data_IF_359905317880
#
_entry.id   IF_359905317880
#
_cell.length_a   1.000
_cell.length_b   1.000
_cell.length_c   1.000
_cell.angle_alpha   90.00
_cell.angle_beta   90.00
_cell.angle_gamma   90.00
#
_symmetry.space_group_name_H-M   'P 1'
#
loop_
_entity.id
_entity.type
_entity.pdbx_description
1 polymer ?
#
# COMPACT_ATOMS: atom_id res chain seq x y z
N UNK A 1 2.35 -30.20 -10.16
CA UNK A 1 3.86 -29.50 -9.88
C UNK A 1 3.43 -28.94 -8.84
N UNK A 2 3.80 -29.17 -7.31
CA UNK A 2 3.95 -29.27 -6.15
C UNK A 2 3.51 -27.76 -5.72
N UNK A 3 2.53 -26.96 -5.40
CA UNK A 3 2.58 -25.71 -4.23
C UNK A 3 3.27 -26.35 -3.06
N UNK A 4 4.24 -26.25 -2.93
CA UNK A 4 4.63 -25.91 -1.13
C UNK A 4 5.50 -24.80 -0.83
N UNK A 5 3.92 -23.85 -0.66
CA UNK A 5 4.33 -22.44 0.50
C UNK A 5 4.18 -23.26 1.55
N UNK A 6 5.28 -22.90 2.16
CA UNK A 6 5.46 -23.13 3.78
C UNK A 6 3.99 -22.30 4.19
N UNK A 7 3.62 -23.04 4.93
CA UNK A 7 2.11 -21.92 5.77
C UNK A 7 2.16 -21.40 7.26
N UNK A 8 3.71 -20.39 6.68
CA UNK A 8 4.04 -20.05 7.78
C UNK A 8 2.63 -19.90 8.91
N UNK A 9 2.31 -19.86 9.84
CA UNK A 9 0.78 -19.97 10.53
C UNK A 9 0.14 -18.51 10.23
N UNK A 10 -1.26 -18.55 9.90
CA UNK A 10 -1.83 -17.99 9.37
C UNK A 10 -1.60 -16.11 10.39
N UNK A 11 -1.20 -15.33 9.62
CA UNK A 11 -1.19 -14.11 10.76
C UNK A 11 -2.03 -12.57 10.15
N UNK A 12 -3.13 -13.53 8.86
CA UNK A 12 -4.05 -12.50 8.37
C UNK A 12 -5.29 -13.51 7.26
N UNK A 13 -6.51 -13.21 7.65
CA UNK A 13 -7.37 -13.97 6.95
C UNK A 13 -7.40 -14.16 5.95
N UNK A 14 -7.86 -14.94 4.97
CA UNK A 14 -7.84 -15.21 3.62
C UNK A 14 -8.95 -13.58 3.00
N UNK A 15 -8.99 -12.88 3.70
CA UNK A 15 -9.67 -11.43 3.19
C UNK A 15 -8.37 -10.35 3.17
N UNK A 16 -7.66 -10.03 4.24
CA UNK A 16 -6.13 -9.27 4.34
C UNK A 16 -5.17 -9.66 3.70
N UNK A 17 -5.25 -10.77 3.70
CA UNK A 17 -4.08 -11.39 2.58
C UNK A 17 -4.98 -11.82 1.67
N UNK A 18 -5.83 -11.90 0.76
CA UNK A 18 -6.86 -12.57 0.24
C UNK A 18 -6.04 -11.71 -1.44
N UNK A 19 -6.78 -12.05 -2.43
CA UNK A 19 -6.70 -11.70 -3.55
C UNK A 19 -6.72 -10.15 -3.49
N UNK A 20 -5.40 -9.24 -4.14
CA UNK A 20 -5.94 -7.79 -4.04
C UNK A 20 -5.59 -7.26 -2.87
N UNK A 21 -5.06 -7.70 -2.26
CA UNK A 21 -4.37 -7.39 -0.96
C UNK A 21 -2.73 -7.14 -0.67
N UNK A 22 -2.28 -6.40 -0.21
CA UNK A 22 -0.78 -6.14 0.18
C UNK A 22 -0.30 -6.83 1.00
N UNK A 23 0.44 -8.15 0.66
CA UNK A 23 1.27 -8.52 1.65
C UNK A 23 3.02 -8.65 1.91
N UNK A 24 3.66 -9.22 2.93
CA UNK A 24 4.80 -9.91 2.91
C UNK A 24 4.65 -10.75 3.67
N UNK A 25 5.30 -11.89 3.10
CA UNK A 25 5.35 -13.04 4.32
C UNK A 25 4.31 -13.82 5.16
N UNK A 26 3.27 -13.48 4.40
CA UNK A 26 2.04 -14.34 4.99
C UNK A 26 1.48 -13.50 6.06
N UNK A 27 1.72 -12.07 6.03
CA UNK A 27 1.50 -11.12 7.04
C UNK A 27 0.95 -9.64 5.99
N UNK A 28 -0.17 -9.00 6.07
CA UNK A 28 -1.07 -7.79 5.65
C UNK A 28 0.10 -6.56 5.79
N UNK A 29 0.30 -6.03 4.86
CA UNK A 29 0.76 -4.55 4.54
C UNK A 29 -0.12 -4.00 3.69
N UNK A 30 -1.58 -3.92 3.80
CA UNK A 30 -2.68 -2.79 3.70
C UNK A 30 -2.50 -1.78 3.67
N UNK A 31 -1.89 -1.65 5.41
CA UNK A 31 -1.87 -0.30 5.97
C UNK A 31 -0.46 -0.03 6.60
N UNK A 32 0.15 0.81 6.79
CA UNK A 32 1.14 1.17 7.18
C UNK A 32 1.43 2.75 7.95
N UNK A 33 2.19 2.78 9.79
CA UNK A 33 2.09 3.59 10.10
C UNK A 33 3.53 4.82 9.73
N UNK A 34 3.59 5.58 8.91
CA UNK A 34 4.59 6.19 8.88
C UNK A 34 5.28 6.92 9.74
N UNK A 35 4.79 6.89 11.22
CA UNK A 35 5.29 6.74 12.58
C UNK A 35 6.19 6.50 13.26
N UNK A 36 6.36 5.25 12.47
CA UNK A 36 6.61 3.73 13.60
C UNK A 36 5.56 3.32 14.12
N UNK A 37 3.89 3.35 14.27
CA UNK A 37 3.30 2.54 15.07
C UNK A 37 3.10 1.16 14.36
N UNK A 38 3.03 0.42 15.24
CA UNK A 38 3.07 -1.08 14.97
C UNK A 38 1.24 -1.53 14.63
N UNK A 39 0.96 -2.14 13.04
CA UNK A 39 -0.21 -2.33 12.78
C UNK A 39 -0.84 -3.69 13.67
N UNK A 40 -2.15 -3.99 12.84
CA UNK A 40 -2.88 -4.73 13.57
C UNK A 40 -2.29 -6.14 13.12
N UNK A 41 -1.61 -6.01 12.50
CA UNK A 41 -1.06 -7.37 11.67
C UNK A 41 0.53 -7.81 12.06
N UNK A 42 0.99 -6.50 13.01
CA UNK A 42 2.09 -6.70 14.19
C UNK A 42 3.26 -5.91 12.90
N UNK A 43 3.10 -5.60 11.92
CA UNK A 43 3.94 -4.90 10.89
C UNK A 43 4.55 -3.01 11.58
N UNK A 44 5.35 -2.99 11.46
CA UNK A 44 6.26 -1.87 12.14
C UNK A 44 7.18 -1.17 10.86
N UNK A 45 6.63 0.29 10.39
CA UNK A 45 7.49 0.70 9.77
C UNK A 45 9.04 1.32 10.16
N UNK A 46 9.92 0.95 9.87
CA UNK A 46 11.68 1.49 10.46
C UNK A 46 12.51 2.43 9.99
N UNK A 47 11.74 2.98 8.53
CA UNK A 47 12.51 3.46 7.96
C UNK A 47 12.37 3.87 6.52
N UNK A 48 13.33 4.39 5.73
CA UNK A 48 13.63 4.90 4.11
C UNK A 48 14.99 5.03 3.63
N UNK A 49 15.43 3.67 3.31
CA UNK A 49 16.92 4.06 2.07
C UNK A 49 16.70 3.76 0.84
N UNK A 50 17.54 5.03 0.46
CA UNK A 50 18.14 4.84 -0.85
C UNK A 50 17.98 4.04 -1.85
N UNK A 51 18.66 4.23 -3.15
CA UNK A 51 18.85 2.40 -3.91
C UNK A 51 20.72 2.28 -3.43
N UNK A 52 21.30 3.44 -2.73
CA UNK A 52 22.38 3.32 -2.58
C UNK A 52 22.45 2.85 -0.98
N UNK A 53 21.61 2.28 -0.06
CA UNK A 53 21.53 1.51 0.99
C UNK A 53 21.55 2.89 1.94
N UNK A 54 21.50 4.05 1.77
CA UNK A 54 21.81 5.23 2.34
C UNK A 54 20.65 5.51 3.35
N UNK A 55 20.31 5.94 4.44
CA UNK A 55 18.89 6.16 5.87
C UNK A 55 19.02 7.54 6.13
N UNK A 56 18.30 8.10 6.57
CA UNK A 56 18.05 9.21 6.87
C UNK A 56 17.26 10.36 5.63
N UNK A 57 16.07 9.40 5.12
CA UNK A 57 14.91 10.55 4.20
C UNK A 57 13.98 9.52 4.90
N UNK A 58 12.84 10.50 4.73
CA UNK A 58 11.33 10.52 5.29
C UNK A 58 10.90 10.09 4.46
N UNK A 59 9.63 9.03 4.23
CA UNK A 59 8.56 9.09 3.43
C UNK A 59 7.44 10.09 4.09
N UNK A 60 6.83 10.09 3.11
CA UNK A 60 5.53 10.83 3.24
C UNK A 60 4.51 10.60 2.35
N UNK A 61 3.29 11.39 2.31
CA UNK A 61 2.18 11.28 0.53
C UNK A 61 1.89 12.44 1.00
N UNK A 62 1.87 13.15 -0.27
CA UNK A 62 1.60 14.24 -0.89
C UNK A 62 0.16 14.29 -2.35
N UNK A 63 -0.70 14.73 -2.19
CA UNK A 63 -0.96 14.66 -3.59
C UNK A 63 -2.32 13.34 -3.88
N UNK A 64 -1.67 11.48 -2.97
CA UNK A 64 -1.58 10.41 -3.19
C UNK A 64 -0.59 9.97 -3.50
N UNK A 65 0.35 10.56 -3.42
CA UNK A 65 1.62 10.02 -4.46
C UNK A 65 2.92 10.14 -3.24
N UNK A 66 3.61 9.24 -3.20
CA UNK A 66 4.88 8.59 -2.33
C UNK A 66 5.91 9.93 -2.63
N UNK A 67 6.43 10.20 -1.52
CA UNK A 67 7.37 11.51 -1.41
C UNK A 67 8.40 11.41 -0.48
N UNK A 68 10.06 10.93 -1.09
CA UNK A 68 10.55 10.68 0.00
C UNK A 68 11.63 12.27 0.19
N UNK A 69 11.65 12.75 0.96
CA UNK A 69 12.76 14.06 1.59
C UNK A 69 14.19 13.76 2.73
N UNK A 70 14.75 14.89 2.40
CA UNK A 70 16.76 14.60 3.01
C UNK A 70 17.09 15.85 2.74
N UNK A 71 17.08 16.49 3.92
CA UNK A 71 17.97 17.95 3.98
C UNK A 71 17.48 18.83 2.41
N UNK A 72 16.39 19.13 2.57
CA UNK A 72 15.13 19.86 1.27
C UNK A 72 15.74 19.05 0.41
N UNK A 73 16.17 18.19 -0.40
CA UNK A 73 15.99 16.91 -1.34
C UNK A 73 14.69 16.63 -1.46
N UNK A 74 13.61 16.48 -2.17
CA UNK A 74 12.60 15.83 -2.65
C UNK A 74 12.95 14.58 -3.45
N UNK A 75 12.47 13.49 -3.77
CA UNK A 75 12.32 12.68 -4.45
C UNK A 75 10.69 12.12 -4.65
N UNK A 76 10.21 12.48 -5.73
CA UNK A 76 8.42 11.31 -6.22
C UNK A 76 8.38 10.75 -7.58
N UNK A 77 7.58 9.78 -7.89
CA UNK A 77 7.15 9.15 -8.77
C UNK A 77 8.35 8.23 -8.98
N UNK A 78 9.06 8.27 -10.45
CA UNK A 78 9.88 7.63 -10.98
C UNK A 78 11.26 7.62 -10.29
N UNK A 79 11.73 8.74 -9.61
CA UNK A 79 12.82 9.02 -8.79
C UNK A 79 12.82 7.89 -7.50
N UNK A 80 11.78 7.59 -7.16
CA UNK A 80 11.67 6.42 -5.58
C UNK A 80 11.96 5.21 -6.50
N UNK A 81 12.41 4.66 -7.50
CA UNK A 81 12.32 3.54 -7.87
C UNK A 81 14.25 3.26 -7.09
N UNK A 82 13.94 1.76 -6.46
CA UNK A 82 15.20 1.69 -6.02
C UNK A 82 15.20 1.83 -4.67
N UNK A 83 14.24 2.65 -3.91
CA UNK A 83 14.21 2.91 -2.67
C UNK A 83 13.87 2.03 -1.89
N UNK A 84 14.05 1.64 -0.71
CA UNK A 84 13.48 0.49 0.31
C UNK A 84 12.43 1.25 1.51
N UNK A 85 11.31 0.49 1.48
CA UNK A 85 11.01 0.72 3.15
C UNK A 85 11.17 -0.55 3.58
N UNK A 86 11.97 -0.27 5.20
CA UNK A 86 11.86 -0.98 6.15
C UNK A 86 10.78 -1.46 6.86
N UNK A 87 10.52 -2.24 6.87
CA UNK A 87 9.34 -2.83 7.44
C UNK A 87 9.33 -3.95 8.54
N UNK A 88 9.55 -4.10 10.00
CA UNK A 88 9.27 -4.85 10.88
C UNK A 88 8.35 -5.59 11.25
N UNK A 89 8.62 -7.16 10.70
CA UNK A 89 6.88 -7.74 11.19
C UNK A 89 7.39 -9.19 12.14
N UNK A 90 6.76 -9.70 13.00
CA UNK A 90 6.97 -10.69 13.76
C UNK A 90 7.06 -12.31 12.64
N UNK A 91 7.89 -12.96 13.09
CA UNK A 91 8.46 -14.65 12.22
C UNK A 91 7.94 -15.27 13.39
N UNK A 92 7.01 -16.32 13.14
CA UNK A 92 6.32 -17.51 13.66
C UNK A 92 8.03 -18.19 14.67
N UNK A 93 8.43 -18.38 16.11
CA UNK A 93 9.43 -19.10 16.56
C UNK A 93 10.53 -18.69 16.00
N UNK A 94 10.94 -17.12 15.62
CA UNK A 94 12.01 -16.40 15.55
C UNK A 94 12.05 -14.64 16.00
N UNK A 95 13.05 -14.32 16.14
CA UNK A 95 13.11 -13.31 16.66
C UNK A 95 12.40 -12.14 15.39
N UNK A 96 12.00 -10.68 15.60
CA UNK A 96 11.00 -10.27 14.34
C UNK A 96 12.39 -9.20 13.52
N UNK A 97 11.73 -10.02 11.72
CA UNK A 97 12.77 -9.86 11.05
C UNK A 97 12.12 -7.92 10.65
N UNK A 98 13.17 -7.98 9.71
CA UNK A 98 13.18 -6.14 9.18
C UNK A 98 13.32 -6.61 7.60
N UNK A 99 12.34 -6.55 7.27
CA UNK A 99 12.24 -7.00 5.59
C UNK A 99 12.48 -5.69 4.74
N UNK A 100 13.51 -5.28 3.91
CA UNK A 100 13.71 -4.44 3.13
C UNK A 100 11.97 -4.68 1.42
N UNK A 101 11.53 -3.72 1.70
CA UNK A 101 10.24 -3.77 0.35
C UNK A 101 11.10 -2.56 -0.53
N UNK A 102 11.17 -2.94 -2.17
CA UNK A 102 11.55 -2.24 -2.37
C UNK A 102 10.81 -1.60 -3.67
N UNK A 103 10.61 -0.12 -3.96
CA UNK A 103 10.13 0.14 -5.22
C UNK A 103 10.63 -0.46 -6.08
N UNK A 104 10.15 -1.17 -7.28
CA UNK A 104 10.63 -1.54 -8.25
C UNK A 104 10.43 -0.97 -9.51
N UNK A 105 9.59 -0.37 -9.80
CA UNK A 105 9.01 0.65 -10.90
C UNK A 105 7.71 1.43 -10.21
N UNK A 106 7.56 2.07 -11.45
CA UNK A 106 6.46 3.34 -11.10
C UNK A 106 5.94 3.46 -12.47
N UNK A 107 4.43 4.53 -12.54
CA UNK A 107 3.68 4.60 -13.16
C UNK A 107 2.53 5.55 -13.11
N UNK A 108 2.47 6.21 -13.85
CA UNK A 108 1.02 7.32 -13.87
C UNK A 108 -0.07 6.15 -14.90
N UNK A 109 -1.16 5.88 -13.66
CA UNK A 109 -2.98 5.44 -14.35
C UNK A 109 -3.35 6.31 -14.23
N UNK A 110 -4.70 5.87 -15.47
CA UNK A 110 -5.87 6.96 -15.52
C UNK A 110 -6.83 6.49 -14.26
N UNK A 111 -7.41 7.47 -14.17
CA UNK A 111 -7.91 7.81 -13.04
C UNK A 111 -9.86 7.33 -13.51
N UNK A 112 -10.90 6.84 -13.04
CA UNK A 112 -11.71 6.55 -13.44
C UNK A 112 -13.18 7.78 -13.40
N UNK A 113 -12.14 8.92 -13.55
CA UNK A 113 -13.30 10.39 -13.91
C UNK A 113 -13.55 10.88 -14.80
N UNK A 114 -15.11 11.50 -14.97
CA UNK A 114 -14.98 12.60 -16.25
C UNK A 114 -14.31 13.12 -17.22
N UNK A 115 -13.14 13.62 -15.97
CA UNK A 115 -12.31 14.42 -16.50
C UNK A 115 -10.77 13.61 -16.53
N UNK A 116 -10.10 13.37 -17.66
CA UNK A 116 -8.76 12.72 -17.69
C UNK A 116 -7.51 13.14 -16.45
N UNK A 117 -7.75 12.61 -15.54
CA UNK A 117 -6.57 13.03 -14.02
C UNK A 117 -6.02 11.23 -14.30
N UNK A 118 -4.66 11.67 -13.59
CA UNK A 118 -3.47 10.46 -13.38
C UNK A 118 -3.43 10.21 -12.00
N UNK A 119 -3.03 9.16 -11.75
CA UNK A 119 -2.58 8.69 -10.38
C UNK A 119 -1.48 8.39 -10.36
N UNK A 120 -0.39 8.49 -9.18
CA UNK A 120 1.12 7.30 -8.94
C UNK A 120 0.29 5.89 -8.69
N UNK A 121 1.27 4.69 -9.15
CA UNK A 121 1.07 3.43 -9.45
C UNK A 121 2.38 3.11 -9.15
N UNK A 122 2.88 2.12 -8.27
CA UNK A 122 3.77 1.32 -7.69
C UNK A 122 3.92 0.48 -7.91
N UNK A 123 5.29 -0.38 -8.87
CA UNK A 123 5.23 -2.04 -8.35
C UNK A 123 6.39 -2.02 -6.88
N UNK A 124 5.99 -2.93 -5.88
CA UNK A 124 6.52 -2.77 -4.65
C UNK A 124 7.24 -5.01 -4.45
N UNK A 125 7.96 -4.37 -4.25
CA UNK A 125 8.64 -6.31 -4.33
C UNK A 125 9.33 -6.35 -3.14
N UNK A 126 9.30 -7.44 -2.56
CA UNK A 126 10.17 -7.94 -1.34
C UNK A 126 11.04 -9.23 -1.38
N UNK A 127 12.71 -10.18 -0.82
CA UNK A 127 12.86 -11.25 -0.67
C UNK A 127 12.23 -11.79 -0.59
N UNK A 128 12.20 -13.03 -1.22
CA UNK A 128 11.28 -14.75 -0.53
C UNK A 128 12.38 -14.81 0.94
N UNK A 129 12.25 -15.34 1.77
CA UNK A 129 12.96 -15.67 2.92
C UNK A 129 13.49 -17.11 2.54
N UNK A 130 12.74 -17.81 1.66
CA UNK A 130 13.53 -19.65 1.60
C UNK A 130 14.79 -18.93 0.14
N UNK A 131 14.31 -18.46 -0.28
CA UNK A 131 15.36 -17.47 -2.03
C UNK A 131 15.43 -16.56 -1.77
N UNK A 132 16.30 -16.15 -1.25
CA UNK A 132 16.56 -14.23 -1.23
C UNK A 132 16.70 -13.90 -3.17
N UNK A 133 16.82 -14.49 -3.68
CA UNK A 133 17.01 -14.31 -5.35
C UNK A 133 15.60 -13.73 -5.78
N UNK A 134 14.59 -14.61 -5.52
CA UNK A 134 13.07 -14.78 -6.02
C UNK A 134 12.66 -13.18 -5.28
N UNK A 135 12.42 -12.29 -5.85
CA UNK A 135 11.34 -11.15 -5.90
C UNK A 135 9.91 -11.38 -5.90
N UNK A 136 9.75 -10.87 -4.89
CA UNK A 136 7.89 -11.20 -4.83
C UNK A 136 7.26 -10.15 -5.11
N UNK A 137 6.50 -9.77 -5.60
CA UNK A 137 5.51 -8.46 -5.77
C UNK A 137 4.19 -8.34 -4.21
N UNK A 138 4.19 -6.97 -3.29
CA UNK A 138 3.55 -7.20 -1.99
C UNK A 138 2.14 -7.47 -2.92
N UNK A 139 1.66 -7.27 -4.14
CA UNK A 139 -0.01 -7.57 -4.06
C UNK A 139 0.52 -8.48 -5.00
N UNK A 140 -0.17 -9.39 -4.53
CA UNK A 140 -0.89 -11.14 -4.94
C UNK A 140 -1.40 -11.15 -6.30
N UNK A 141 -0.99 -11.47 -6.98
CA UNK A 141 -1.57 -11.84 -8.79
C UNK A 141 -3.12 -11.78 -8.82
N UNK A 142 -3.80 -10.88 -9.73
CA UNK A 142 -4.84 -10.95 -10.90
C UNK A 142 -4.35 -12.27 -11.53
N UNK A 143 -5.09 -13.55 -11.77
CA UNK A 143 -4.78 -14.00 -12.83
C UNK A 143 -4.84 -13.83 -13.59
N UNK A 144 -5.37 -12.69 -14.47
CA UNK A 144 -5.31 -12.21 -15.82
C UNK A 144 -5.06 -11.14 -16.23
N UNK A 145 -3.59 -10.18 -15.58
CA UNK A 145 -2.82 -9.24 -15.58
C UNK A 145 -1.75 -8.67 -14.89
N UNK A 146 -0.27 -8.40 -15.45
CA UNK A 146 0.80 -8.38 -14.89
C UNK A 146 0.34 -6.84 -14.33
N UNK A 147 -0.19 -5.85 -15.07
CA UNK A 147 -0.27 -4.58 -14.97
C UNK A 147 -0.98 -3.99 -13.92
N UNK A 148 -1.66 -5.00 -12.91
CA UNK A 148 -2.61 -4.83 -11.92
C UNK A 148 -1.85 -5.40 -10.75
N UNK A 149 -0.29 -5.95 -10.99
CA UNK A 149 0.47 -6.09 -9.73
C UNK A 149 0.80 -4.75 -8.87
N UNK A 150 0.21 -3.75 -9.52
CA UNK A 150 0.22 -2.54 -8.93
C UNK A 150 -0.08 -1.95 -7.84
N UNK A 151 0.38 -1.03 -6.76
CA UNK A 151 0.03 -0.50 -5.64
C UNK A 151 -0.35 0.98 -5.86
N UNK A 152 -1.67 1.88 -5.69
CA UNK A 152 -2.03 3.26 -5.39
C UNK A 152 -1.99 2.98 -3.73
N UNK A 153 -1.66 4.74 -3.31
CA UNK A 153 -1.60 5.01 -1.86
C UNK A 153 -2.26 5.60 -1.78
N UNK A 154 -3.41 5.39 -0.01
CA UNK A 154 -4.30 6.62 0.63
C UNK A 154 -3.88 6.56 1.75
N UNK A 155 -3.67 8.09 2.46
CA UNK A 155 -2.89 8.74 3.22
C UNK A 155 -4.17 9.77 4.23
N UNK A 156 -3.75 9.32 5.43
CA UNK A 156 -4.30 9.94 6.77
C UNK A 156 -5.57 9.23 6.94
N UNK A 157 -6.23 8.16 6.61
CA UNK A 157 -7.36 7.33 7.04
C UNK A 157 -6.49 6.04 7.00
N UNK A 158 -7.66 5.40 8.08
CA UNK A 158 -7.33 3.82 7.70
C UNK A 158 -8.92 3.06 7.30
N UNK A 159 -8.93 2.33 7.11
CA UNK A 159 -10.19 1.63 6.43
C UNK A 159 -9.98 0.50 7.39
N UNK A 160 -11.23 -0.44 8.03
CA UNK A 160 -11.49 -1.52 8.54
C UNK A 160 -12.39 -2.36 7.65
N UNK A 161 -11.51 -3.15 7.08
CA UNK A 161 -11.95 -4.42 6.16
C UNK A 161 -12.97 -5.42 6.54
N UNK A 162 -13.11 -5.60 7.70
CA UNK A 162 -14.02 -6.59 8.51
C UNK A 162 -15.50 -6.19 8.31
N UNK A 163 -15.35 -4.80 9.32
CA UNK A 163 -16.49 -3.62 9.23
C UNK A 163 -16.31 -2.80 8.26
N UNK A 164 -15.97 -2.92 7.06
CA UNK A 164 -16.48 -2.33 6.25
C UNK A 164 -16.41 -0.37 5.97
N UNK A 165 -15.55 0.15 6.85
CA UNK A 165 -15.90 1.55 8.07
C UNK A 165 -14.41 2.09 7.19
N UNK A 166 -14.87 3.06 7.43
CA UNK A 166 -14.06 4.43 6.94
C UNK A 166 -13.72 4.81 8.82
N UNK A 167 -12.07 5.26 8.65
CA UNK A 167 -11.79 5.93 9.79
C UNK A 167 -10.56 6.71 9.76
N UNK A 168 -11.74 8.49 9.79
CA UNK A 168 -10.84 9.39 9.06
C UNK A 168 -9.77 9.94 10.41
N UNK A 169 -9.32 11.15 9.68
CA UNK A 169 -8.30 11.78 10.68
C UNK A 169 -7.13 10.97 11.53
N UNK A 170 -6.81 10.10 10.64
CA UNK A 170 -5.66 8.97 11.10
C UNK A 170 -4.52 9.44 10.12
N UNK A 171 -4.03 10.69 10.86
CA UNK A 171 -2.39 11.23 10.43
C UNK A 171 -1.28 10.25 10.59
N UNK A 172 -0.39 9.95 9.59
CA UNK A 172 0.30 8.96 9.95
C UNK A 172 0.08 7.54 8.77
N UNK A 173 -1.10 7.53 8.95
CA UNK A 173 -1.22 6.44 8.42
C UNK A 173 -1.83 6.22 6.81
N UNK A 174 -0.76 4.88 6.29
CA UNK A 174 -0.75 5.19 4.86
C UNK A 174 -1.38 3.68 4.70
N UNK A 175 -2.10 3.46 3.30
CA UNK A 175 -2.71 2.43 2.85
C UNK A 175 -2.76 2.16 1.50
N UNK A 176 -2.09 0.58 1.16
CA UNK A 176 -0.95 0.17 -0.16
C UNK A 176 -2.57 -0.68 -0.43
N UNK A 177 -3.10 0.19 -1.71
CA UNK A 177 -4.19 -0.56 -2.05
C UNK A 177 -4.12 -0.89 -3.69
N UNK A 178 -3.41 -2.46 -3.83
CA UNK A 178 -3.38 -2.85 -4.88
C UNK A 178 -4.65 -2.96 -5.81
N UNK A 179 -4.11 -2.92 -6.51
CA UNK A 179 -4.96 -3.17 -8.22
C UNK A 179 -6.39 -4.24 -8.29
N UNK A 180 -7.95 -3.62 -8.34
CA UNK A 180 -8.90 -4.53 -7.96
C UNK A 180 -9.37 -4.02 -6.82
N UNK A 181 -9.09 -3.94 -5.51
CA UNK A 181 -9.05 -3.71 -4.16
C UNK A 181 -10.36 -2.66 -4.48
N UNK A 182 -11.03 -2.69 -2.73
CA UNK A 182 -11.89 -2.10 -2.41
C UNK A 182 -11.34 -0.16 -2.90
N UNK A 183 -9.90 -0.67 -2.20
CA UNK A 183 -9.58 1.25 -1.97
C UNK A 183 -9.12 1.64 -3.27
N UNK A 184 -8.31 0.75 -3.94
CA UNK A 184 -7.92 0.82 -5.44
C UNK A 184 -8.96 1.61 -6.01
N UNK A 185 -10.09 1.24 -6.00
CA UNK A 185 -11.22 1.58 -6.94
C UNK A 185 -11.93 3.18 -6.70
N UNK A 186 -12.12 2.90 -4.94
CA UNK A 186 -12.07 4.39 -4.76
C UNK A 186 -11.31 5.74 -4.61
N UNK A 187 -10.14 4.86 -4.98
CA UNK A 187 -8.77 6.04 -5.40
C UNK A 187 -9.56 6.47 -6.76
N UNK A 188 -9.80 5.46 -7.62
CA UNK A 188 -9.97 5.74 -9.34
C UNK A 188 -10.75 6.25 -9.14
N UNK A 189 -12.14 6.49 -8.58
CA UNK A 189 -13.45 7.62 -8.76
C UNK A 189 -13.12 8.46 -7.93
N UNK A 190 -11.95 8.91 -7.48
CA UNK A 190 -11.70 10.31 -7.07
C UNK A 190 -12.10 10.17 -5.83
N UNK A 191 -12.49 9.13 -4.99
CA UNK A 191 -13.44 9.36 -3.55
C UNK A 191 -11.98 9.13 -2.18
N UNK A 192 -10.85 9.71 -2.46
CA UNK A 192 -9.57 9.23 -1.67
C UNK A 192 -9.68 10.27 -0.80
N UNK A 193 -9.09 10.47 0.26
CA UNK A 193 -9.28 11.22 1.63
C UNK A 193 -8.39 13.15 0.82
N UNK A 194 -7.14 12.31 -0.46
CA UNK A 194 -6.49 13.25 -0.74
C UNK A 194 -6.84 14.11 -2.31
N UNK A 195 -7.91 13.40 -2.71
CA UNK A 195 -8.44 13.49 -4.04
C UNK A 195 -9.11 15.00 -4.18
N UNK A 196 -9.41 15.50 -5.53
CA UNK A 196 -10.35 16.25 -5.74
C UNK A 196 -11.54 16.38 -6.23
N UNK A 197 -12.37 15.72 -5.59
CA UNK A 197 -13.88 14.72 -5.57
C UNK A 197 -14.52 15.41 -7.00
N UNK A 198 -14.66 16.26 -6.78
CA UNK A 198 -15.03 17.19 -7.83
C UNK A 198 -14.73 18.14 -8.85
N UNK A 199 -13.49 18.24 -8.62
CA UNK A 199 -12.69 19.44 -9.42
C UNK A 199 -12.80 20.78 -8.86
N UNK A 200 -13.55 21.32 -7.50
CA UNK A 200 -13.68 22.30 -7.25
C UNK A 200 -12.22 22.28 -5.98
N UNK A 201 -11.60 21.47 -5.74
CA UNK A 201 -10.46 21.53 -5.25
C UNK A 201 -10.81 21.26 -3.84
N UNK A 202 -11.82 19.90 -3.77
CA UNK A 202 -12.20 19.30 -2.50
C UNK A 202 -12.45 18.07 -2.22
N UNK A 203 -11.45 17.46 -0.91
CA UNK A 203 -11.62 16.06 -0.88
C UNK A 203 -13.32 15.64 -0.41
N UNK A 204 -13.98 14.32 -0.90
CA UNK A 204 -14.88 13.76 -0.77
C UNK A 204 -15.07 13.50 0.95
N UNK A 205 -16.33 13.93 1.15
CA UNK A 205 -16.14 13.76 2.86
C UNK A 205 -16.26 12.26 3.35
N UNK A 206 -15.80 12.18 4.49
CA UNK A 206 -15.79 10.62 5.21
C UNK A 206 -17.55 9.98 4.97
N UNK A 207 -18.18 10.89 4.99
CA UNK A 207 -19.58 9.73 4.78
C UNK A 207 -19.83 9.94 3.22
N UNK A 208 -19.33 10.57 2.14
CA UNK A 208 -18.82 9.95 0.97
C UNK A 208 -18.05 9.03 0.80
N UNK A 209 -17.31 9.31 0.93
CA UNK A 209 -16.10 7.78 1.16
C UNK A 209 -16.83 6.44 2.21
N UNK A 210 -17.28 6.45 2.79
CA UNK A 210 -17.92 5.63 3.47
C UNK A 210 -18.93 4.75 2.41
N UNK A 211 -20.01 5.89 2.28
CA UNK A 211 -21.31 5.53 1.34
C UNK A 211 -20.08 4.73 -0.28
N UNK A 212 -19.54 5.12 -0.66
CA UNK A 212 -18.71 5.14 -1.71
C UNK A 212 -17.85 3.22 -1.80
N UNK A 213 -17.50 2.97 -0.33
CA UNK A 213 -17.07 1.97 0.10
C UNK A 213 -18.05 0.85 0.16
N UNK A 214 -19.03 0.94 0.69
CA UNK A 214 -20.22 0.21 0.68
C UNK A 214 -20.62 -0.16 -0.48
N UNK A 215 -20.80 0.72 -1.25
CA UNK A 215 -21.26 0.57 -2.56
C UNK A 215 -20.10 -0.28 -3.93
N UNK A 216 -19.24 -0.38 -3.96
CA UNK A 216 -17.69 -0.77 -3.97
C UNK A 216 -17.84 -2.41 -3.40
N UNK A 217 -17.91 -2.34 -2.22
CA UNK A 217 -18.20 -3.74 -1.81
C UNK A 217 -19.53 -4.31 -1.53
N UNK A 218 -20.31 -3.97 -2.22
CA UNK A 218 -21.46 -4.57 -2.05
C UNK A 218 -22.40 -5.01 -0.78
N UNK A 219 -22.07 -3.91 0.33
CA UNK A 219 -22.21 -3.81 1.65
C UNK A 219 -23.33 -2.52 1.97
N UNK A 220 -25.47 -3.08 1.97
CA UNK A 220 -25.80 -2.29 1.76
C UNK A 220 -26.58 -2.49 3.81
#
# INVERSE_FOLDING_TARGET
MSARGFQFGGGCSGWDCGYNAAEVNGRSLSELNLDGATTSSGVRYMGLLSPLGLSGWTLSVDGGELVATKNGEERRGAQLVGFKLLVRMPVLGLLPLTIPVTIAEYQDVDAWTATPTTMAAYKLVYADLEDPLNLINVCHDDLLDPALSVVTVLYGERYDEASKSVIPDQAGWLNFACAGSALAKLKMMNYGPQADFDGAGASATPAQRQATLKMITADY
#
